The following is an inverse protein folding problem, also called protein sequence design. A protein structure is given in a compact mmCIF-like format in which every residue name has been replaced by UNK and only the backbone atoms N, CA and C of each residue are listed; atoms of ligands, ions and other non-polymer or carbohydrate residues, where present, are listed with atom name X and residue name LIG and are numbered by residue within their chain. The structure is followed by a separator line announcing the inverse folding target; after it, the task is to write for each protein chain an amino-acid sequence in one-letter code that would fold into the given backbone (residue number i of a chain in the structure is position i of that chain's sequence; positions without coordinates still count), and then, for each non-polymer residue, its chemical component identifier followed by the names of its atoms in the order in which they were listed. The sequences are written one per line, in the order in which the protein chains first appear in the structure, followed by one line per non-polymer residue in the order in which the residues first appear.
data_IF_694826695119
#
_entry.id   IF_694826695119
#
_cell.length_a   1.000
_cell.length_b   1.000
_cell.length_c   1.000
_cell.angle_alpha   90.00
_cell.angle_beta   90.00
_cell.angle_gamma   90.00
#
_symmetry.space_group_name_H-M   'P 1'
#
loop_
_entity.id
_entity.type
_entity.pdbx_description
1 polymer ?
#
# COMPACT_ATOMS: atom_id res chain seq x y z
N UNK A 1 -2.57 -10.34 7.90
CA UNK A 1 -2.20 -10.16 9.55
C UNK A 1 -1.29 -8.85 9.30
N UNK A 2 -1.37 -7.40 10.21
CA UNK A 2 -0.12 -6.57 10.31
C UNK A 2 0.85 -6.93 11.06
N UNK A 3 1.61 -6.45 10.85
CA UNK A 3 2.73 -6.62 12.08
C UNK A 3 3.58 -5.15 12.86
N UNK A 4 3.91 -4.87 13.70
CA UNK A 4 4.29 -3.92 14.06
C UNK A 4 5.57 -3.62 13.85
N UNK A 5 5.63 -2.65 13.44
CA UNK A 5 7.40 -2.21 12.75
C UNK A 5 8.19 -1.22 13.82
N UNK A 6 7.63 -1.27 14.74
CA UNK A 6 9.16 -1.08 15.55
C UNK A 6 9.90 -2.22 16.06
N UNK A 7 11.19 -1.72 15.83
CA UNK A 7 12.40 -2.40 15.65
C UNK A 7 12.50 -3.80 16.82
N UNK A 8 12.45 -4.76 16.42
CA UNK A 8 12.81 -5.83 17.55
C UNK A 8 11.34 -6.06 18.06
N UNK A 9 10.10 -6.03 17.69
CA UNK A 9 8.76 -6.03 17.96
C UNK A 9 8.00 -7.22 16.83
N UNK A 10 8.23 -6.32 15.55
CA UNK A 10 7.23 -7.32 14.88
C UNK A 10 5.80 -8.36 15.33
N UNK A 11 5.29 -8.34 16.26
CA UNK A 11 4.19 -8.50 16.85
C UNK A 11 2.68 -8.27 16.15
N UNK A 12 1.72 -9.19 16.15
CA UNK A 12 0.45 -8.92 14.96
C UNK A 12 0.00 -7.54 16.28
N UNK A 13 -0.15 -7.03 15.07
CA UNK A 13 -1.35 -5.73 15.23
C UNK A 13 -2.93 -5.99 15.20
N UNK A 14 -3.14 -5.77 16.53
CA UNK A 14 -4.90 -5.93 16.84
C UNK A 14 -5.70 -4.88 16.56
N UNK A 15 -6.72 -4.34 15.85
CA UNK A 15 -6.99 -3.07 15.45
C UNK A 15 -8.12 -3.27 16.75
N UNK A 16 -8.42 -2.14 17.67
CA UNK A 16 -9.29 -1.62 18.76
C UNK A 16 -9.89 0.14 18.49
N UNK A 17 -10.58 -0.21 17.92
CA UNK A 17 -11.51 0.91 17.59
C UNK A 17 -11.00 1.88 16.16
N UNK A 18 -10.36 3.16 16.48
CA UNK A 18 -9.49 3.53 16.13
C UNK A 18 -8.10 3.58 16.27
N UNK A 19 -7.55 2.60 16.17
CA UNK A 19 -6.28 2.53 16.69
C UNK A 19 -5.95 1.02 16.08
N UNK A 20 -4.70 0.87 16.16
CA UNK A 20 -4.00 -0.91 16.01
C UNK A 20 -2.98 -0.88 17.04
N UNK A 21 -2.82 -1.73 17.75
CA UNK A 21 -2.19 -1.98 19.31
C UNK A 21 -1.24 -3.58 19.12
N UNK A 22 -0.42 -4.07 18.94
CA UNK A 22 0.45 -4.79 19.58
C UNK A 22 0.29 -5.37 21.30
N UNK A 23 0.31 -6.59 21.24
CA UNK A 23 0.56 -7.08 22.84
C UNK A 23 2.04 -6.08 23.57
N UNK A 24 2.84 -5.56 23.14
CA UNK A 24 4.20 -5.01 24.01
C UNK A 24 3.83 -3.44 23.97
N UNK A 25 2.48 -2.83 23.91
CA UNK A 25 1.45 -1.98 23.99
C UNK A 25 2.06 -0.61 23.06
N UNK A 26 2.67 -0.93 22.31
CA UNK A 26 3.06 0.36 21.15
C UNK A 26 1.75 -0.20 20.17
N UNK A 27 0.84 1.71 20.11
CA UNK A 27 -0.19 1.43 19.02
C UNK A 27 -0.08 2.92 18.07
N UNK A 28 -0.75 2.53 16.92
CA UNK A 28 -0.73 3.74 15.77
C UNK A 28 -2.23 3.57 15.65
N UNK A 29 -2.45 5.32 15.66
CA UNK A 29 -3.52 5.54 15.20
C UNK A 29 -4.02 5.68 13.00
N UNK A 30 -5.30 5.24 13.84
CA UNK A 30 -6.19 5.29 12.13
C UNK A 30 -6.38 6.72 11.81
N UNK A 31 -6.20 7.12 10.75
CA UNK A 31 -6.16 8.31 10.14
C UNK A 31 -7.51 8.86 10.08
N UNK A 32 -8.11 9.92 10.19
CA UNK A 32 -9.78 10.28 9.38
C UNK A 32 -10.10 10.01 8.07
N UNK A 33 -9.14 9.85 7.28
CA UNK A 33 -9.32 9.38 6.15
C UNK A 33 -9.43 7.95 6.04
N UNK A 34 -8.65 7.20 7.51
CA UNK A 34 -8.88 5.47 7.18
C UNK A 34 -7.52 5.00 6.95
N UNK A 35 -6.13 5.44 6.45
CA UNK A 35 -4.88 4.98 6.50
C UNK A 35 -4.34 4.56 7.93
N UNK A 36 -3.67 3.57 8.13
CA UNK A 36 -3.01 3.67 9.37
C UNK A 36 -1.12 3.93 8.84
N UNK A 37 -0.44 4.79 9.44
CA UNK A 37 0.51 5.27 9.63
C UNK A 37 1.64 4.28 10.23
N UNK A 38 2.48 2.92 9.40
CA UNK A 38 3.03 2.87 10.17
C UNK A 38 5.28 3.08 9.77
N UNK A 39 5.11 3.89 9.07
CA UNK A 39 6.29 4.55 9.15
C UNK A 39 6.86 5.22 10.04
N UNK A 40 8.37 4.44 10.44
CA UNK A 40 9.13 4.97 11.45
C UNK A 40 9.90 6.19 11.10
N UNK A 41 10.28 6.94 12.07
CA UNK A 41 10.52 8.04 12.11
C UNK A 41 12.48 7.80 10.83
N UNK A 42 13.28 6.53 11.40
CA UNK A 42 14.47 6.48 10.88
C UNK A 42 14.34 5.67 9.74
N UNK A 43 13.08 5.40 9.49
CA UNK A 43 12.63 5.18 7.70
C UNK A 43 12.85 6.09 6.79
N UNK A 44 12.23 7.11 8.04
CA UNK A 44 12.05 8.60 6.55
C UNK A 44 13.53 9.36 6.15
N UNK A 45 13.43 8.52 4.49
CA UNK A 45 14.72 8.81 3.56
C UNK A 45 15.28 10.87 3.76
N UNK A 46 13.79 11.72 3.98
CA UNK A 46 13.43 12.68 4.05
C UNK A 46 12.27 13.34 4.85
N UNK A 47 12.46 14.72 5.06
CA UNK A 47 11.53 15.28 5.63
C UNK A 47 9.91 14.76 5.38
N UNK A 48 10.00 14.55 4.42
CA UNK A 48 8.58 14.47 3.48
C UNK A 48 8.69 13.57 2.42
N UNK A 49 8.83 12.10 2.37
CA UNK A 49 9.41 11.10 1.56
C UNK A 49 8.08 10.96 0.77
N UNK A 50 8.42 10.57 -0.27
CA UNK A 50 7.18 10.26 -1.57
C UNK A 50 6.75 11.27 -2.28
N UNK A 51 5.37 10.97 -2.99
CA UNK A 51 5.33 12.30 -3.92
C UNK A 51 4.69 13.56 -2.84
N UNK A 52 4.83 14.96 -3.61
CA UNK A 52 3.73 16.45 -3.31
C UNK A 52 2.46 15.73 -3.28
N UNK A 53 2.18 16.57 -2.98
CA UNK A 53 0.75 16.92 -2.66
C UNK A 53 0.27 16.95 -4.03
N UNK A 54 0.61 18.54 -4.84
CA UNK A 54 0.74 18.58 -6.08
C UNK A 54 0.78 17.87 -7.04
N UNK A 55 1.45 16.70 -6.83
CA UNK A 55 2.08 15.75 -7.89
C UNK A 55 1.01 14.44 -7.67
N UNK A 56 0.53 14.20 -6.57
CA UNK A 56 -0.58 13.00 -6.28
C UNK A 56 -2.01 13.66 -7.14
N UNK A 57 -2.01 14.88 -6.48
CA UNK A 57 -3.21 15.79 -7.23
C UNK A 57 -2.93 15.90 -9.30
N UNK A 58 -1.90 16.29 -9.63
CA UNK A 58 -1.84 15.78 -10.91
C UNK A 58 -1.80 14.31 -11.75
N UNK A 59 -1.39 13.87 -10.85
CA UNK A 59 -1.13 11.73 -11.29
C UNK A 59 -3.17 11.81 -11.38
N UNK A 60 -3.59 11.83 -10.26
CA UNK A 60 -5.47 11.84 -9.93
C UNK A 60 -5.78 11.99 -11.30
N UNK A 61 -5.31 13.55 -11.50
CA UNK A 61 -6.52 14.06 -12.39
C UNK A 61 -5.91 13.33 -14.31
N UNK A 62 -4.78 13.07 -14.17
CA UNK A 62 -4.41 12.06 -15.41
C UNK A 62 -5.10 10.41 -15.46
N UNK A 63 -5.31 9.87 -14.57
CA UNK A 63 -6.02 8.90 -14.00
C UNK A 63 -7.24 8.74 -14.46
N UNK A 64 -7.99 10.09 -14.19
CA UNK A 64 -9.59 10.54 -14.14
C UNK A 64 -9.91 11.02 -15.48
N UNK A 65 -8.90 11.02 -16.37
CA UNK A 65 -9.22 11.05 -18.13
C UNK A 65 -9.28 9.87 -18.43
N UNK A 66 -8.98 8.48 -17.88
CA UNK A 66 -8.66 7.35 -18.32
C UNK A 66 -7.59 7.38 -19.40
N UNK A 67 -6.73 7.80 -19.53
CA UNK A 67 -5.67 7.80 -20.43
C UNK A 67 -4.96 6.77 -19.76
N UNK A 68 -5.11 6.11 -18.45
CA UNK A 68 -4.39 4.74 -17.97
C UNK A 68 -5.37 4.02 -18.00
N UNK A 69 -6.48 3.92 -18.37
CA UNK A 69 -7.15 2.39 -18.87
C UNK A 69 -6.90 1.15 -19.59
N UNK A 70 -6.34 1.39 -20.58
CA UNK A 70 -5.39 0.44 -21.52
C UNK A 70 -4.90 -0.29 -20.53
N UNK A 71 -4.24 -0.14 -19.50
CA UNK A 71 -2.72 -0.38 -18.63
C UNK A 71 -3.57 -0.80 -17.47
N UNK A 72 -4.88 -0.61 -16.91
CA UNK A 72 -5.66 -0.69 -15.62
C UNK A 72 -6.52 -1.94 -16.30
N UNK A 73 -7.29 -2.21 -17.26
CA UNK A 73 -7.70 -3.21 -17.92
C UNK A 73 -7.01 -4.40 -18.33
N UNK A 74 -5.53 -4.49 -18.91
CA UNK A 74 -4.55 -5.21 -19.24
C UNK A 74 -3.54 -5.60 -17.43
N UNK A 75 -3.94 -4.61 -16.61
CA UNK A 75 -3.55 -5.68 -15.39
C UNK A 75 -4.44 -6.58 -15.00
N UNK A 76 -6.19 -5.81 -14.78
CA UNK A 76 -6.99 -6.83 -14.96
C UNK A 76 -7.42 -8.39 -15.57
N UNK A 77 -7.24 -8.59 -16.86
CA UNK A 77 -6.59 -9.85 -17.50
C UNK A 77 -5.86 -10.22 -16.73
N UNK A 78 -4.82 -9.86 -16.85
CA UNK A 78 -3.61 -10.63 -16.35
C UNK A 78 -3.34 -11.07 -14.68
N UNK A 79 -4.07 -10.68 -13.83
CA UNK A 79 -4.52 -10.88 -12.48
C UNK A 79 -5.59 -11.72 -12.92
N UNK A 80 -6.48 -11.87 -13.21
CA UNK A 80 -7.64 -12.86 -13.34
C UNK A 80 -8.32 -12.80 -11.68
N UNK A 81 -8.21 -12.26 -10.93
CA UNK A 81 -8.40 -11.70 -9.14
C UNK A 81 -9.80 -12.41 -9.68
N UNK A 82 -10.06 -13.03 -8.54
CA UNK A 82 -11.54 -13.42 -7.65
C UNK A 82 -12.03 -13.02 -6.58
N UNK A 83 -13.06 -12.87 -6.07
CA UNK A 83 -13.44 -12.11 -4.67
C UNK A 83 -12.56 -12.69 -3.72
N UNK A 84 -12.40 -14.33 -3.51
CA UNK A 84 -11.49 -14.82 -2.54
C UNK A 84 -9.79 -14.37 -2.47
N UNK A 85 -9.37 -13.67 -3.33
CA UNK A 85 -8.22 -13.19 -3.79
C UNK A 85 -7.70 -12.14 -2.23
N UNK A 86 -6.51 -11.94 -1.97
CA UNK A 86 -5.99 -10.97 -0.96
C UNK A 86 -4.90 -10.53 -1.89
N UNK A 87 -5.17 -9.24 -2.22
CA UNK A 87 -4.02 -8.73 -3.08
C UNK A 87 -3.65 -7.50 -2.56
N UNK A 88 -1.69 -7.46 -2.19
CA UNK A 88 -1.26 -6.31 -1.76
C UNK A 88 -0.43 -5.68 -3.06
N UNK A 89 -0.56 -3.78 -3.30
CA UNK A 89 -0.04 -3.26 -4.05
C UNK A 89 1.17 -2.30 -3.05
N UNK A 90 2.43 -3.02 -3.54
CA UNK A 90 3.06 -2.07 -3.05
C UNK A 90 3.69 -1.12 -4.10
N UNK A 91 3.64 -0.02 -3.54
CA UNK A 91 3.86 1.48 -4.33
C UNK A 91 2.53 1.79 -4.71
N UNK A 92 1.44 2.07 -4.01
CA UNK A 92 0.26 1.79 -4.09
C UNK A 92 -0.26 3.34 -4.83
N UNK A 93 0.56 4.24 -4.26
CA UNK A 93 0.10 5.66 -4.81
C UNK A 93 -1.08 6.12 -4.66
N UNK A 94 -1.52 6.95 -5.12
CA UNK A 94 -3.39 7.45 -4.81
C UNK A 94 -4.49 6.57 -5.10
N UNK A 95 -3.90 5.09 -5.19
CA UNK A 95 -5.10 4.19 -5.18
C UNK A 95 -5.83 3.58 -6.38
N UNK A 96 -5.24 4.50 -7.28
CA UNK A 96 -6.22 4.43 -8.81
C UNK A 96 -6.13 2.72 -9.15
N UNK A 97 -5.41 2.39 -9.43
CA UNK A 97 -5.16 0.81 -10.03
C UNK A 97 -5.98 -0.10 -9.01
N UNK A 98 -5.18 -0.25 -8.02
CA UNK A 98 -6.36 -1.60 -6.81
C UNK A 98 -7.52 -1.01 -6.39
N UNK A 99 -7.49 0.32 -6.05
CA UNK A 99 -9.12 0.77 -5.23
C UNK A 99 -10.06 0.71 -7.30
N UNK A 100 -9.67 0.21 -7.89
CA UNK A 100 -10.32 0.38 -9.17
C UNK A 100 -10.71 -1.03 -9.60
N UNK A 101 -9.63 -1.77 -9.56
CA UNK A 101 -9.88 -3.39 -9.72
C UNK A 101 -10.40 -3.94 -8.18
N UNK A 102 -10.18 -3.63 -7.25
CA UNK A 102 -11.01 -4.15 -6.10
C UNK A 102 -12.61 -4.03 -6.26
N UNK A 103 -12.79 -2.58 -6.62
CA UNK A 103 -13.92 -2.16 -6.89
C UNK A 103 -15.17 -2.79 -7.83
N UNK A 104 -14.38 -3.58 -9.11
CA UNK A 104 -14.84 -4.26 -9.89
C UNK A 104 -14.82 -5.84 -9.34
N UNK A 105 -13.98 -6.38 -8.83
CA UNK A 105 -13.91 -7.41 -8.10
C UNK A 105 -13.94 -8.01 -7.21
N UNK A 106 -14.18 -7.18 -5.99
CA UNK A 106 -14.41 -7.12 -4.63
C UNK A 106 -13.77 -8.16 -3.67
N UNK A 107 -12.38 -8.31 -4.05
CA UNK A 107 -11.00 -9.08 -3.51
C UNK A 107 -10.99 -8.59 -1.96
N UNK A 108 -9.87 -8.80 -1.14
CA UNK A 108 -9.65 -8.19 -0.03
C UNK A 108 -8.32 -7.42 -0.61
N UNK A 109 -8.13 -5.92 -0.63
CA UNK A 109 -7.35 -4.99 -1.07
C UNK A 109 -6.88 -4.45 -0.01
N UNK A 110 -5.11 -4.10 -0.12
CA UNK A 110 -4.13 -3.62 0.67
C UNK A 110 -3.41 -2.60 -0.36
N UNK A 111 -3.36 -1.80 0.09
CA UNK A 111 -2.38 -0.86 -0.51
C UNK A 111 -0.90 -0.59 0.26
N UNK A 112 -0.31 -0.41 0.36
CA UNK A 112 1.32 0.49 0.67
C UNK A 112 1.77 1.07 0.10
N UNK A 113 2.10 2.53 0.56
CA UNK A 113 3.12 3.44 0.07
C UNK A 113 3.86 4.69 1.01
N UNK A 114 5.29 5.16 0.75
CA UNK A 114 5.51 5.66 1.55
C UNK A 114 5.43 6.80 1.75
N UNK A 115 4.25 7.52 0.72
CA UNK A 115 3.81 8.86 0.13
C UNK A 115 2.57 8.89 1.32
N UNK A 116 2.56 9.48 2.17
CA UNK A 116 1.21 10.50 3.37
C UNK A 116 0.25 10.65 2.17
N UNK A 117 0.82 11.75 1.37
CA UNK A 117 0.26 12.20 0.54
C UNK A 117 -0.26 11.45 -0.24
N UNK A 118 -0.35 10.76 -1.01
CA UNK A 118 -1.01 9.64 -1.94
C UNK A 118 -1.80 8.66 -1.14
N UNK A 119 -1.32 8.03 -0.05
CA UNK A 119 -1.99 6.90 0.33
C UNK A 119 -3.14 7.86 1.48
N UNK A 120 -3.08 9.21 1.75
CA UNK A 120 -4.79 9.72 2.31
C UNK A 120 -5.16 9.89 1.11
N UNK A 121 -4.70 10.34 -0.10
CA UNK A 121 -5.84 10.47 -1.17
C UNK A 121 -6.50 9.21 -1.57
N UNK A 122 -5.69 8.01 -1.61
CA UNK A 122 -6.29 6.32 -1.68
C UNK A 122 -7.11 6.48 -0.71
N UNK A 123 -7.24 6.40 0.04
CA UNK A 123 -7.84 6.21 1.41
C UNK A 123 -9.15 7.01 1.63
N UNK A 124 -9.34 8.19 0.89
CA UNK A 124 -10.55 9.21 1.02
C UNK A 124 -11.38 8.22 0.15
N UNK A 125 -10.69 7.83 -0.87
CA UNK A 125 -11.74 7.69 -1.96
C UNK A 125 -12.24 6.35 -2.56
N UNK A 126 -11.50 5.52 -1.77
CA UNK A 126 -11.71 3.61 -1.78
C UNK A 126 -11.49 3.31 -0.88
N UNK A 127 -12.52 3.51 -0.04
CA UNK A 127 -13.07 3.71 1.48
C UNK A 127 -12.71 1.92 1.99
N UNK A 128 -13.14 1.24 0.93
CA UNK A 128 -13.28 -0.28 0.61
C UNK A 128 -11.80 -1.52 0.92
N UNK A 129 -10.51 -0.47 1.02
CA UNK A 129 -9.10 -1.29 1.06
C UNK A 129 -8.96 -0.47 1.95
N UNK A 130 -7.81 -1.52 2.75
CA UNK A 130 -7.18 -1.22 3.84
C UNK A 130 -5.59 -0.62 3.36
N UNK A 131 -5.36 1.02 3.75
CA UNK A 131 -4.53 1.30 3.37
C UNK A 131 -3.44 2.07 4.90
N UNK A 132 -1.88 1.35 4.20
CA UNK A 132 -0.74 1.67 5.13
C UNK A 132 0.50 2.29 4.67
N UNK A 133 0.69 3.45 5.37
CA UNK A 133 1.88 4.03 5.03
C UNK A 133 3.32 3.58 5.75
N UNK A 134 3.77 3.22 5.00
CA UNK A 134 5.36 2.29 5.56
C UNK A 134 6.12 2.38 4.83
N UNK A 135 7.59 2.05 4.71
CA UNK A 135 8.92 1.71 4.01
C UNK A 135 9.18 0.60 3.70
N UNK A 136 8.61 0.06 2.92
CA UNK A 136 8.57 -1.17 2.01
C UNK A 136 9.60 -2.37 2.28
N UNK A 137 10.52 -1.18 1.22
CA UNK A 137 11.77 -1.45 0.90
C UNK A 137 12.81 -1.94 2.78
N UNK A 138 12.14 -1.69 3.72
CA UNK A 138 12.94 -1.62 5.08
C UNK A 138 11.76 -2.71 5.93
N UNK A 139 10.37 -2.88 5.63
CA UNK A 139 10.15 -3.32 6.69
C UNK A 139 8.55 -3.71 5.62
N UNK A 140 7.99 -4.74 5.46
CA UNK A 140 6.75 -5.16 4.68
C UNK A 140 5.90 -5.94 5.79
N UNK A 141 5.36 -4.81 6.29
CA UNK A 141 4.49 -5.01 7.70
C UNK A 141 3.04 -5.84 7.63
N UNK A 142 3.61 -6.62 7.48
CA UNK A 142 2.21 -7.86 6.56
C UNK A 142 3.19 -9.54 7.00
N UNK A 143 2.50 -10.20 8.00
CA UNK A 143 3.06 -11.74 8.35
C UNK A 143 3.22 -12.73 6.75
N UNK A 144 4.02 -13.50 7.00
CA UNK A 144 4.30 -13.78 5.69
C UNK A 144 3.09 -14.89 5.21
N UNK A 145 2.89 -15.15 3.86
CA UNK A 145 1.91 -15.84 3.09
C UNK A 145 0.98 -14.85 3.26
N UNK A 146 0.98 -13.18 3.75
CA UNK A 146 -0.58 -13.25 3.56
C UNK A 146 -1.46 -12.58 2.70
N UNK A 147 -0.56 -12.59 1.27
CA UNK A 147 -1.42 -12.80 -0.03
C UNK A 147 -1.25 -13.84 -1.29
N UNK A 148 -2.64 -13.26 -1.52
CA UNK A 148 -2.51 -14.51 -2.97
C UNK A 148 -1.89 -13.91 -4.11
N UNK A 149 -1.72 -12.79 -4.13
CA UNK A 149 -1.29 -11.71 -5.14
C UNK A 149 -0.88 -10.43 -4.78
N UNK A 150 0.79 -9.98 -5.03
CA UNK A 150 1.09 -9.14 -5.11
C UNK A 150 1.57 -7.61 -6.10
N UNK A 151 1.07 -6.61 -6.62
CA UNK A 151 1.08 -5.68 -7.58
C UNK A 151 2.19 -5.12 -7.48
N UNK A 152 2.96 -4.51 -8.32
CA UNK A 152 4.16 -3.70 -8.31
C UNK A 152 3.60 -2.70 -9.34
N UNK A 153 3.19 -1.49 -9.47
CA UNK A 153 2.80 -1.17 -10.64
C UNK A 153 3.99 0.21 -11.06
N UNK A 154 4.76 0.76 -11.94
CA UNK A 154 5.30 1.73 -11.90
C UNK A 154 6.23 1.65 -10.59
N UNK A 155 6.01 1.07 -9.64
CA UNK A 155 7.05 1.02 -8.24
C UNK A 155 8.44 0.82 -8.49
N UNK A 156 8.99 0.07 -8.06
CA UNK A 156 10.46 -0.16 -7.95
C UNK A 156 10.65 -0.84 -8.99
N UNK A 157 11.41 -0.62 -9.79
CA UNK A 157 12.39 -1.22 -11.29
C UNK A 157 13.26 -1.87 -10.53
N UNK A 158 13.55 -3.07 -10.51
CA UNK A 158 14.98 -3.60 -10.16
C UNK A 158 15.73 -2.85 -10.90
N UNK A 159 16.95 -2.60 -10.51
CA UNK A 159 18.21 -2.15 -11.46
C UNK A 159 18.79 -3.61 -11.17
N UNK A 160 19.44 -3.90 -12.21
CA UNK A 160 20.16 -4.89 -12.53
C UNK A 160 21.24 -5.79 -11.76
N UNK A 161 21.28 -4.59 -10.62
CA UNK A 161 22.06 -4.57 -9.15
C UNK A 161 21.67 -6.23 -8.42
N UNK A 162 20.45 -5.51 -8.43
CA UNK A 162 19.51 -6.48 -7.43
C UNK A 162 19.03 -7.73 -7.85
N UNK A 163 19.62 -8.57 -8.62
CA UNK A 163 19.91 -9.57 -9.31
C UNK A 163 21.00 -10.61 -8.20
N UNK A 164 20.30 -11.77 -6.79
CA UNK A 164 21.02 -12.55 -6.10
C UNK A 164 21.77 -13.11 -7.03
N UNK A 165 23.14 -13.70 -7.08
CA UNK A 165 23.98 -14.17 -7.64
C UNK A 165 24.12 -15.54 -7.97
N UNK A 166 23.84 -15.78 -9.45
CA UNK A 166 23.50 -17.27 -9.88
C UNK A 166 24.15 -17.96 -9.36
N UNK A 167 24.04 -18.61 -8.16
CA UNK A 167 24.85 -19.91 -7.89
C UNK A 167 24.13 -21.00 -8.70
#
# INVERSE_FOLDING_TARGET
MLLCPVRDCHMALARVERRVLCPRGHSFDVARSGYINLLQPQERRSKQPGDTVAAVVARRRFHDRGVTEPLLHGIAEMMAARPSDVVLDAGCGDGFYLGSLAGQTGFDAHGIDISTAAVDAAARRYRGCEWIVANADRFLPYADRSFSIVLSITGRMRTPSDRPSRA
#
